data_IF_540650805583
#
_entry.id   IF_540650805583
#
_cell.length_a   1.000
_cell.length_b   1.000
_cell.length_c   1.000
_cell.angle_alpha   90.00
_cell.angle_beta   90.00
_cell.angle_gamma   90.00
#
_symmetry.space_group_name_H-M   'P 1'
#
loop_
_entity.id
_entity.type
_entity.pdbx_description
1 polymer ?
#
# COMPACT_ATOMS: atom_id res chain seq x y z
N UNK A 1 1.26 50.28 26.48
CA UNK A 1 0.93 49.87 25.08
C UNK A 1 -0.47 50.09 25.31
N UNK A 2 -1.24 50.89 25.09
CA UNK A 2 -2.77 50.94 25.30
C UNK A 2 -3.76 50.53 23.94
N UNK A 3 -4.41 49.63 24.54
CA UNK A 3 -5.38 49.42 23.16
C UNK A 3 -6.28 50.26 22.52
N UNK A 4 -6.80 50.30 21.37
CA UNK A 4 -7.70 51.05 21.28
C UNK A 4 -9.04 50.49 20.59
N UNK A 5 -10.08 50.53 21.39
CA UNK A 5 -11.44 49.39 21.30
C UNK A 5 -12.17 50.64 20.44
N UNK A 6 -12.74 49.74 19.15
CA UNK A 6 -13.62 50.69 18.42
C UNK A 6 -15.24 50.98 19.13
N UNK A 7 -15.69 51.51 19.41
CA UNK A 7 -17.03 51.60 19.99
C UNK A 7 -17.93 52.48 18.86
N UNK A 8 -18.88 51.29 18.39
CA UNK A 8 -19.43 51.92 17.12
C UNK A 8 -20.89 52.94 17.65
N UNK A 9 -20.98 54.15 17.93
CA UNK A 9 -21.66 54.91 18.55
C UNK A 9 -22.72 54.92 17.42
N UNK A 10 -24.16 54.32 17.48
CA UNK A 10 -25.00 54.73 16.42
C UNK A 10 -26.14 55.86 17.13
N UNK A 11 -25.67 56.93 16.63
CA UNK A 11 -25.82 58.08 16.64
C UNK A 11 -27.14 59.06 15.10
N UNK A 12 -28.29 58.72 15.30
CA UNK A 12 -28.69 59.38 14.44
C UNK A 12 -29.07 60.75 14.48
N UNK A 13 -28.10 61.49 14.09
CA UNK A 13 -27.98 62.82 14.03
C UNK A 13 -29.12 62.99 13.06
N UNK A 14 -30.48 63.80 13.72
CA UNK A 14 -31.35 64.08 12.50
C UNK A 14 -31.00 65.68 12.42
N UNK A 15 -30.52 66.46 11.26
CA UNK A 15 -30.21 67.50 10.39
C UNK A 15 -31.46 68.34 10.56
N UNK A 16 -31.73 69.20 11.59
CA UNK A 16 -32.73 70.26 11.67
C UNK A 16 -32.16 71.64 10.28
N UNK A 17 -32.55 71.38 9.41
CA UNK A 17 -32.36 72.56 8.55
C UNK A 17 -33.49 73.68 9.11
N UNK A 18 -33.46 74.81 9.54
CA UNK A 18 -34.05 75.96 9.74
C UNK A 18 -33.53 76.84 8.42
N UNK A 19 -34.88 76.83 7.75
CA UNK A 19 -34.78 77.60 6.64
C UNK A 19 -35.63 78.94 6.91
N UNK A 20 -35.02 80.18 7.18
CA UNK A 20 -35.33 81.25 7.24
C UNK A 20 -35.40 82.48 6.04
N UNK A 21 -36.09 82.68 5.26
CA UNK A 21 -37.23 83.43 4.77
C UNK A 21 -35.88 83.84 3.55
N UNK A 22 -35.82 83.17 2.22
CA UNK A 22 -35.06 83.69 1.28
C UNK A 22 -36.53 82.68 0.10
N UNK A 23 -36.67 83.45 -0.30
CA UNK A 23 -37.61 82.78 -1.64
C UNK A 23 -36.29 82.40 -3.04
N UNK A 24 -36.27 81.00 -2.44
CA UNK A 24 -35.58 80.52 -3.60
C UNK A 24 -36.66 79.74 -4.82
N UNK A 25 -36.04 80.18 -6.33
CA UNK A 25 -36.88 80.27 -6.72
C UNK A 25 -37.28 78.91 -7.28
N UNK A 26 -38.46 78.03 -7.93
CA UNK A 26 -39.26 77.06 -7.44
C UNK A 26 -37.76 75.81 -8.61
N UNK A 27 -37.37 76.57 -9.21
CA UNK A 27 -36.07 75.93 -9.91
C UNK A 27 -35.29 75.29 -8.92
N UNK A 28 -34.48 76.32 -8.12
CA UNK A 28 -33.49 75.61 -7.43
C UNK A 28 -34.07 74.73 -6.21
N UNK A 29 -35.08 74.34 -5.71
CA UNK A 29 -35.80 72.89 -5.10
C UNK A 29 -35.57 72.19 -5.74
N UNK A 30 -35.92 71.87 -7.40
CA UNK A 30 -36.20 70.41 -8.47
C UNK A 30 -35.02 70.18 -8.53
N UNK A 31 -33.71 70.93 -8.45
CA UNK A 31 -32.75 70.92 -8.94
C UNK A 31 -32.06 70.21 -7.38
N UNK A 32 -32.19 70.30 -6.30
CA UNK A 32 -31.80 70.37 -5.08
C UNK A 32 -32.53 68.73 -4.88
N UNK A 33 -33.21 68.47 -5.29
CA UNK A 33 -34.12 67.30 -4.88
C UNK A 33 -33.21 66.11 -6.09
N UNK A 34 -33.21 66.82 -7.22
CA UNK A 34 -32.83 65.87 -8.33
C UNK A 34 -31.18 65.47 -8.15
N UNK A 35 -30.16 66.00 -7.55
CA UNK A 35 -28.57 65.71 -7.29
C UNK A 35 -29.10 64.98 -6.08
N UNK A 36 -30.21 64.95 -5.08
CA UNK A 36 -29.59 64.17 -3.84
C UNK A 36 -30.16 62.87 -4.44
N UNK A 37 -31.56 62.82 -4.99
CA UNK A 37 -32.22 61.33 -5.83
C UNK A 37 -30.59 60.58 -6.18
N UNK A 38 -29.77 61.29 -7.24
CA UNK A 38 -29.30 61.15 -8.21
C UNK A 38 -27.61 60.37 -7.30
N UNK A 39 -27.44 61.50 -5.85
CA UNK A 39 -26.48 60.90 -5.10
C UNK A 39 -26.79 59.77 -4.44
N UNK A 40 -28.42 59.81 -4.11
CA UNK A 40 -28.82 58.13 -3.17
C UNK A 40 -28.64 57.18 -4.43
N UNK A 41 -29.13 57.22 -5.67
CA UNK A 41 -29.17 56.04 -6.85
C UNK A 41 -27.79 55.98 -7.01
N UNK A 42 -26.51 56.89 -7.33
CA UNK A 42 -24.74 56.52 -7.35
C UNK A 42 -24.57 55.57 -5.95
N UNK A 43 -24.65 56.05 -5.06
CA UNK A 43 -24.11 55.55 -3.81
C UNK A 43 -24.89 53.77 -3.39
N UNK A 44 -26.19 54.32 -4.60
CA UNK A 44 -26.85 52.18 -4.65
C UNK A 44 -26.18 51.43 -5.28
N UNK A 45 -26.09 52.08 -6.49
CA UNK A 45 -24.66 51.75 -7.66
C UNK A 45 -23.93 51.30 -6.74
N UNK A 46 -22.68 52.24 -6.39
CA UNK A 46 -21.92 52.05 -6.06
C UNK A 46 -21.19 50.79 -4.76
N UNK A 47 -22.53 50.80 -3.40
CA UNK A 47 -22.63 49.60 -3.08
C UNK A 47 -23.23 48.59 -3.43
N UNK A 48 -24.21 48.76 -4.33
CA UNK A 48 -24.51 47.38 -4.94
C UNK A 48 -23.48 46.62 -5.85
N UNK A 49 -22.42 47.41 -6.64
CA UNK A 49 -21.22 46.59 -7.68
C UNK A 49 -20.35 46.38 -6.88
N UNK A 50 -20.31 47.06 -5.78
CA UNK A 50 -19.06 46.76 -4.36
C UNK A 50 -19.63 45.63 -3.96
N UNK A 51 -20.49 45.22 -3.04
CA UNK A 51 -20.52 44.02 -2.83
C UNK A 51 -20.63 42.91 -3.82
N UNK A 52 -21.21 43.15 -4.76
CA UNK A 52 -21.06 41.95 -6.03
C UNK A 52 -19.65 41.72 -6.73
N UNK A 53 -18.31 42.83 -6.67
CA UNK A 53 -17.40 42.71 -6.89
C UNK A 53 -16.76 41.75 -5.31
N UNK A 54 -17.08 42.12 -4.61
CA UNK A 54 -16.26 41.50 -3.30
C UNK A 54 -16.80 39.84 -2.89
N UNK A 55 -18.05 39.53 -3.98
CA UNK A 55 -18.60 38.54 -3.89
C UNK A 55 -17.66 37.24 -5.04
N UNK A 56 -17.47 38.16 -5.73
CA UNK A 56 -16.73 37.55 -7.07
C UNK A 56 -14.70 37.41 -6.82
N UNK A 57 -14.26 38.26 -6.30
CA UNK A 57 -13.37 38.18 -5.58
C UNK A 57 -12.79 36.67 -4.72
N UNK A 58 -14.49 36.95 -3.54
CA UNK A 58 -14.12 35.99 -2.73
C UNK A 58 -14.09 34.46 -3.23
N UNK A 59 -15.27 34.27 -4.13
CA UNK A 59 -15.81 33.00 -4.69
C UNK A 59 -14.09 32.75 -6.17
N UNK A 60 -13.57 33.42 -6.28
CA UNK A 60 -12.48 33.41 -7.30
C UNK A 60 -11.28 32.71 -6.48
N UNK A 61 -10.79 33.53 -4.99
CA UNK A 61 -9.97 33.42 -4.03
C UNK A 61 -10.09 31.75 -3.32
N UNK A 62 -11.02 31.53 -3.12
CA UNK A 62 -11.74 30.17 -2.58
C UNK A 62 -11.78 29.60 -3.92
N UNK A 63 -12.04 29.59 -5.14
CA UNK A 63 -11.80 28.38 -6.24
C UNK A 63 -10.18 28.26 -6.11
N UNK A 64 -9.50 29.11 -6.38
CA UNK A 64 -7.77 28.90 -6.78
C UNK A 64 -7.16 28.73 -5.54
N UNK A 65 -8.05 28.48 -4.09
CA UNK A 65 -7.80 28.36 -2.91
C UNK A 65 -7.69 26.38 -3.09
N UNK A 66 -8.86 25.99 -3.71
CA UNK A 66 -9.36 24.73 -3.80
C UNK A 66 -8.78 24.21 -4.79
N UNK A 67 -8.11 24.64 -6.31
CA UNK A 67 -7.28 23.87 -7.03
C UNK A 67 -5.93 23.56 -6.59
N UNK A 68 -5.16 24.83 -5.48
CA UNK A 68 -4.15 24.65 -5.15
C UNK A 68 -3.84 23.73 -3.99
N UNK A 69 -5.15 23.42 -3.12
CA UNK A 69 -5.62 22.81 -1.97
C UNK A 69 -5.31 21.14 -3.05
N UNK A 70 -5.92 21.33 -3.84
CA UNK A 70 -6.29 19.97 -4.99
C UNK A 70 -4.78 19.43 -5.41
N UNK A 71 -3.95 20.47 -5.64
CA UNK A 71 -2.49 20.41 -6.14
C UNK A 71 -1.66 19.68 -5.18
N UNK A 72 -1.70 20.71 -4.48
CA UNK A 72 -0.81 19.99 -3.14
C UNK A 72 -1.39 18.35 -2.76
N UNK A 73 -2.24 18.12 -2.83
CA UNK A 73 -2.67 16.82 -2.25
C UNK A 73 -2.46 15.69 -3.11
N UNK A 74 -2.46 15.82 -4.05
CA UNK A 74 -1.81 14.86 -5.23
C UNK A 74 -0.25 15.06 -5.52
N UNK A 75 0.22 16.13 -4.74
CA UNK A 75 2.17 15.96 -4.71
C UNK A 75 1.92 15.28 -3.57
N UNK A 76 1.81 15.71 -2.31
CA UNK A 76 1.48 14.81 -1.12
C UNK A 76 1.79 13.52 -1.61
N UNK A 77 0.82 13.12 -2.15
CA UNK A 77 0.59 11.53 -2.53
C UNK A 77 1.61 11.36 -3.19
N UNK A 78 1.84 11.46 -3.97
CA UNK A 78 3.64 11.55 -5.28
C UNK A 78 4.38 11.37 -4.28
N UNK A 79 4.70 12.11 -3.19
CA UNK A 79 5.76 12.02 -2.42
C UNK A 79 5.65 10.82 -1.44
N UNK A 80 4.68 10.32 -0.70
CA UNK A 80 3.99 9.44 0.37
C UNK A 80 4.63 8.19 -0.84
N UNK A 81 4.09 8.19 -2.00
CA UNK A 81 4.20 6.91 -2.43
C UNK A 81 5.66 6.75 -3.07
N UNK A 82 6.72 7.63 -3.22
CA UNK A 82 8.18 7.14 -3.44
C UNK A 82 8.94 7.16 -2.07
N UNK A 83 8.53 7.56 -1.10
CA UNK A 83 8.90 7.36 0.24
C UNK A 83 8.41 6.06 0.76
N UNK A 84 7.28 5.69 0.41
CA UNK A 84 6.58 3.98 0.27
C UNK A 84 7.58 2.97 -0.04
N UNK A 85 7.98 3.47 -1.88
CA UNK A 85 9.02 3.11 -2.60
C UNK A 85 10.59 2.62 -2.18
N UNK A 86 10.96 3.71 -1.49
CA UNK A 86 12.14 3.64 -0.70
C UNK A 86 13.09 4.40 -2.13
N UNK A 87 12.03 5.54 -2.70
CA UNK A 87 12.42 6.42 -4.09
C UNK A 87 12.85 7.66 -3.50
N UNK A 88 14.39 7.50 -1.90
CA UNK A 88 14.38 8.87 -1.43
C UNK A 88 14.94 10.21 -2.20
N UNK A 89 15.28 9.93 -3.94
CA UNK A 89 15.64 11.01 -4.46
C UNK A 89 14.70 11.44 -5.16
N UNK A 90 13.66 10.69 -6.06
CA UNK A 90 12.22 11.20 -6.20
C UNK A 90 11.78 11.58 -5.36
N UNK A 91 11.64 11.81 -4.20
CA UNK A 91 10.99 12.06 -3.17
C UNK A 91 11.42 13.04 -2.67
N UNK A 92 12.98 13.67 -2.44
CA UNK A 92 13.54 14.95 -2.69
C UNK A 92 13.43 15.70 -3.74
N UNK A 93 13.32 15.50 -4.86
CA UNK A 93 13.03 16.05 -5.73
C UNK A 93 11.56 17.17 -6.22
N UNK A 94 10.67 16.22 -5.69
CA UNK A 94 9.07 16.47 -5.44
C UNK A 94 8.88 17.63 -4.25
N UNK A 95 10.10 16.95 -3.05
CA UNK A 95 9.97 17.94 -1.99
C UNK A 95 9.96 19.16 -2.32
N UNK A 96 11.23 19.79 -2.80
CA UNK A 96 11.87 20.76 -3.34
C UNK A 96 11.53 21.60 -4.56
N UNK A 97 9.86 21.02 -5.01
CA UNK A 97 9.11 21.62 -6.23
C UNK A 97 8.01 21.95 -5.52
N UNK A 98 7.55 21.95 -3.98
CA UNK A 98 6.99 22.56 -3.20
C UNK A 98 7.17 23.18 -1.70
N UNK A 99 6.96 24.53 -1.65
CA UNK A 99 6.99 25.36 -0.53
C UNK A 99 5.43 25.09 0.36
N UNK A 100 5.04 23.64 0.23
CA UNK A 100 3.77 23.89 0.91
C UNK A 100 4.10 23.25 2.89
N UNK A 101 3.54 23.81 3.82
CA UNK A 101 3.95 23.62 5.13
C UNK A 101 3.23 22.25 5.36
N UNK A 102 2.32 21.18 4.57
CA UNK A 102 2.31 19.79 4.76
C UNK A 102 3.64 19.31 4.41
N UNK A 103 4.15 19.15 3.75
CA UNK A 103 5.57 18.44 2.91
C UNK A 103 6.51 18.94 4.53
N UNK A 104 6.53 19.49 5.56
CA UNK A 104 7.48 19.53 6.82
C UNK A 104 7.50 17.61 6.92
N UNK A 105 6.16 17.05 7.33
CA UNK A 105 6.42 15.53 8.23
C UNK A 105 7.10 14.57 7.55
N UNK A 106 6.81 14.64 5.66
CA UNK A 106 7.49 14.61 4.66
C UNK A 106 8.54 14.58 4.51
N UNK A 107 9.22 15.82 4.36
CA UNK A 107 10.53 15.65 5.12
C UNK A 107 11.51 15.36 5.77
N UNK A 108 10.79 15.62 7.06
CA UNK A 108 11.51 14.09 8.37
C UNK A 108 11.18 12.88 8.20
N UNK A 109 10.26 12.47 7.50
CA UNK A 109 10.24 11.16 7.16
C UNK A 109 11.50 11.04 6.37
N UNK A 110 11.68 11.75 5.01
CA UNK A 110 12.73 11.47 4.25
C UNK A 110 14.08 11.46 4.71
N UNK A 111 14.49 12.57 5.50
CA UNK A 111 15.94 12.64 6.73
C UNK A 111 15.58 11.54 7.21
N UNK A 112 15.11 11.17 7.93
CA UNK A 112 15.24 9.84 8.34
C UNK A 112 16.11 8.45 7.89
N UNK A 113 14.95 8.58 6.66
CA UNK A 113 14.90 6.68 5.60
C UNK A 113 16.33 7.12 4.93
N UNK A 114 17.28 8.43 4.97
CA UNK A 114 17.97 8.18 4.69
C UNK A 114 19.25 8.11 5.39
N UNK A 115 18.78 8.65 6.72
CA UNK A 115 20.03 8.86 8.04
C UNK A 115 19.95 7.16 8.08
N UNK A 116 18.66 6.52 8.54
CA UNK A 116 18.80 4.89 8.66
C UNK A 116 19.12 3.92 7.56
N UNK A 117 19.01 4.28 6.27
CA UNK A 117 19.94 3.52 4.89
C UNK A 117 20.96 2.85 5.58
N UNK A 118 22.10 3.19 6.13
CA UNK A 118 23.02 2.25 6.33
C UNK A 118 22.85 1.01 7.43
N UNK A 119 21.73 1.34 7.49
CA UNK A 119 20.98 -0.22 8.27
C UNK A 119 20.32 -0.64 7.65
N UNK A 120 19.28 -0.22 6.84
CA UNK A 120 17.96 -0.98 5.88
C UNK A 120 18.93 -1.69 4.68
N UNK A 121 17.99 -3.09 4.75
CA UNK A 121 18.64 -3.85 3.36
C UNK A 121 18.59 -2.97 2.27
N UNK A 122 20.12 -2.96 1.32
CA UNK A 122 20.53 -2.72 0.11
C UNK A 122 19.03 -2.96 -1.38
N UNK A 123 18.71 -4.11 -1.28
CA UNK A 123 17.63 -4.47 -1.53
C UNK A 123 16.38 -3.77 -1.94
N UNK A 124 16.03 -2.62 -0.32
CA UNK A 124 15.32 -2.01 -0.62
C UNK A 124 15.51 -0.88 -1.05
N UNK A 125 16.37 -0.81 -1.89
CA UNK A 125 16.77 0.99 -2.63
C UNK A 125 16.66 0.34 -3.75
N UNK A 126 16.36 1.37 -4.89
CA UNK A 126 16.49 0.93 -6.51
C UNK A 126 18.04 0.26 -7.47
N UNK A 127 17.92 -0.81 -7.63
CA UNK A 127 19.12 -1.56 -7.82
C UNK A 127 19.40 -0.84 -9.12
N UNK A 128 20.16 0.64 -9.02
CA UNK A 128 20.76 0.71 -10.37
C UNK A 128 21.93 0.02 -10.88
N UNK A 129 21.30 -0.37 -11.89
CA UNK A 129 22.24 -1.17 -12.78
C UNK A 129 23.30 -0.61 -13.84
N UNK A 130 24.13 -0.05 -12.41
CA UNK A 130 25.50 0.97 -12.89
C UNK A 130 26.59 0.31 -13.62
N UNK A 131 26.41 -1.13 -14.04
CA UNK A 131 27.61 -1.78 -14.19
C UNK A 131 28.46 -2.22 -13.60
N UNK A 132 28.84 -1.15 -12.74
CA UNK A 132 29.90 -1.70 -11.61
C UNK A 132 29.73 -2.36 -10.82
N UNK A 133 28.08 -2.66 -10.59
CA UNK A 133 27.99 -3.75 -9.14
C UNK A 133 27.90 -5.15 -9.83
N UNK A 134 28.09 -5.03 -11.22
CA UNK A 134 27.31 -6.56 -11.74
C UNK A 134 28.80 -7.40 -11.56
N UNK A 135 29.94 -6.68 -11.42
CA UNK A 135 31.18 -7.46 -11.25
C UNK A 135 31.68 -7.80 -10.04
N UNK A 136 30.83 -7.78 -9.01
CA UNK A 136 30.63 -7.99 -7.55
C UNK A 136 29.85 -9.11 -7.50
N UNK A 137 29.35 -9.45 -8.41
CA UNK A 137 28.43 -11.46 -8.55
C UNK A 137 29.66 -11.72 -7.87
N UNK A 138 29.66 -11.54 -6.88
CA UNK A 138 30.43 -12.99 -5.53
C UNK A 138 29.31 -14.17 -5.91
N UNK A 139 30.62 -15.43 -6.06
CA UNK A 139 29.97 -16.83 -5.86
C UNK A 139 29.01 -17.11 -5.10
N UNK A 140 27.98 -17.22 -6.09
CA UNK A 140 26.10 -17.32 -5.33
C UNK A 140 26.54 -18.05 -4.12
N UNK A 141 25.54 -17.81 -3.07
CA UNK A 141 25.75 -18.25 -1.29
C UNK A 141 24.94 -19.88 -2.03
N UNK A 142 24.18 -20.47 -3.26
CA UNK A 142 23.67 -21.47 -3.71
C UNK A 142 24.18 -21.53 -4.70
N UNK A 143 24.55 -22.90 -5.76
CA UNK A 143 25.30 -23.09 -6.90
C UNK A 143 23.73 -23.41 -8.00
N UNK A 144 23.06 -24.67 -6.81
CA UNK A 144 22.16 -25.30 -7.41
C UNK A 144 20.68 -24.37 -7.91
N UNK A 145 20.62 -23.20 -6.66
CA UNK A 145 19.58 -22.40 -6.87
C UNK A 145 19.98 -21.42 -8.07
N UNK A 146 21.13 -21.20 -8.21
CA UNK A 146 21.15 -20.16 -9.20
C UNK A 146 21.45 -20.71 -10.74
N UNK A 147 21.61 -22.37 -10.79
CA UNK A 147 21.16 -22.65 -12.11
C UNK A 147 20.27 -22.97 -12.44
N UNK A 148 19.21 -23.10 -11.28
CA UNK A 148 17.82 -23.48 -11.43
C UNK A 148 17.28 -22.57 -12.19
N UNK A 149 17.44 -21.16 -11.35
CA UNK A 149 16.67 -20.12 -11.72
C UNK A 149 17.25 -19.23 -12.52
N UNK A 150 18.43 -19.27 -13.44
CA UNK A 150 19.30 -18.84 -14.37
C UNK A 150 18.33 -18.94 -15.69
N UNK A 151 17.99 -17.39 -16.19
CA UNK A 151 17.00 -17.47 -17.71
C UNK A 151 15.66 -17.36 -17.20
N UNK A 152 15.24 -17.75 -15.99
CA UNK A 152 13.51 -17.80 -15.73
C UNK A 152 13.71 -16.64 -15.63
N UNK A 153 12.03 -15.92 -15.26
CA UNK A 153 11.46 -14.66 -15.91
C UNK A 153 10.14 -15.23 -15.11
N UNK A 154 9.54 -14.01 -13.87
CA UNK A 154 8.31 -13.98 -13.91
C UNK A 154 7.51 -13.35 -14.67
N UNK A 155 6.29 -14.28 -14.87
CA UNK A 155 5.25 -13.68 -16.08
C UNK A 155 4.14 -13.16 -14.94
N UNK A 156 4.64 -11.62 -15.48
CA UNK A 156 3.82 -10.00 -15.03
C UNK A 156 2.52 -10.27 -15.31
N UNK A 157 2.48 -10.72 -16.86
CA UNK A 157 1.26 -10.16 -17.03
C UNK A 157 0.17 -11.88 -17.07
N UNK A 158 0.52 -12.81 -16.35
CA UNK A 158 -0.72 -13.92 -16.15
C UNK A 158 -0.51 -12.85 -14.18
N UNK A 159 0.35 -12.15 -13.46
CA UNK A 159 -0.04 -11.77 -12.07
C UNK A 159 -0.91 -10.61 -12.06
N UNK A 160 -0.78 -9.94 -13.11
CA UNK A 160 -1.73 -8.66 -13.08
C UNK A 160 -3.19 -9.17 -13.65
N UNK A 161 -2.88 -9.74 -15.13
CA UNK A 161 -4.32 -10.16 -15.49
C UNK A 161 -5.04 -11.59 -14.29
N UNK A 162 -4.26 -12.26 -13.10
CA UNK A 162 -5.08 -12.70 -12.07
C UNK A 162 -5.85 -11.74 -11.32
N UNK A 163 -4.71 -10.62 -10.81
CA UNK A 163 -5.04 -9.48 -9.77
C UNK A 163 -6.08 -8.95 -10.30
N UNK A 164 -6.21 -8.43 -11.47
CA UNK A 164 -7.44 -7.54 -12.28
C UNK A 164 -8.73 -8.67 -12.49
N UNK A 165 -8.65 -9.77 -12.62
CA UNK A 165 -9.97 -10.67 -12.75
C UNK A 165 -10.22 -11.22 -11.01
N UNK A 166 -8.93 -11.13 -9.91
CA UNK A 166 -9.67 -11.91 -8.89
C UNK A 166 -11.17 -11.59 -8.21
N UNK A 167 -11.97 -10.57 -8.55
CA UNK A 167 -12.95 -10.27 -8.16
C UNK A 167 -14.15 -10.33 -9.38
N UNK A 168 -13.41 -10.78 -10.60
CA UNK A 168 -14.75 -11.31 -11.42
C UNK A 168 -15.57 -12.58 -11.03
N UNK A 169 -16.68 -12.66 -10.63
CA UNK A 169 -17.44 -13.68 -10.49
C UNK A 169 -17.48 -15.00 -11.54
N UNK A 170 -16.77 -14.78 -12.61
CA UNK A 170 -16.49 -15.65 -13.71
C UNK A 170 -15.40 -16.68 -13.93
N UNK A 171 -14.42 -15.47 -13.01
CA UNK A 171 -12.74 -16.13 -12.70
C UNK A 171 -12.63 -17.34 -11.91
N UNK A 172 -12.56 -18.24 -12.46
CA UNK A 172 -12.72 -19.56 -11.44
C UNK A 172 -11.60 -20.00 -10.65
N UNK A 173 -11.23 -20.60 -9.74
CA UNK A 173 -10.33 -21.14 -8.84
C UNK A 173 -9.04 -21.78 -9.68
N UNK A 174 -9.85 -22.86 -10.88
CA UNK A 174 -8.45 -23.70 -11.97
C UNK A 174 -7.98 -22.80 -12.87
N UNK A 175 -8.48 -21.16 -13.54
CA UNK A 175 -7.78 -20.54 -14.02
C UNK A 175 -7.13 -19.54 -12.91
N UNK A 176 -7.46 -19.89 -12.15
CA UNK A 176 -6.33 -18.99 -11.20
C UNK A 176 -4.80 -20.02 -10.82
N UNK A 177 -5.33 -20.79 -10.17
CA UNK A 177 -4.10 -21.56 -10.82
C UNK A 177 -3.42 -22.11 -11.71
N UNK A 178 -3.56 -21.70 -12.94
CA UNK A 178 -2.71 -21.92 -14.14
C UNK A 178 -2.44 -20.43 -14.64
N UNK A 179 -2.89 -19.25 -13.96
CA UNK A 179 -2.24 -18.55 -13.65
C UNK A 179 -0.72 -18.22 -12.89
N UNK A 180 -1.49 -18.92 -11.65
CA UNK A 180 0.06 -18.82 -10.87
C UNK A 180 1.03 -20.05 -11.00
N UNK A 181 1.04 -20.98 -11.96
CA UNK A 181 1.84 -21.77 -12.53
C UNK A 181 2.73 -21.42 -13.52
N UNK A 182 1.97 -20.68 -14.96
CA UNK A 182 2.57 -19.67 -15.65
C UNK A 182 3.41 -18.26 -15.02
N UNK A 183 2.84 -18.25 -13.96
CA UNK A 183 3.51 -16.73 -13.89
C UNK A 183 5.02 -16.60 -12.53
N UNK A 184 4.74 -17.85 -11.57
CA UNK A 184 6.37 -18.25 -10.67
C UNK A 184 6.89 -19.37 -11.13
N UNK A 185 8.07 -19.21 -11.41
CA UNK A 185 9.32 -20.04 -11.87
C UNK A 185 9.53 -21.10 -10.59
N UNK A 186 9.80 -20.04 -9.54
CA UNK A 186 10.31 -20.48 -8.17
C UNK A 186 9.10 -21.94 -7.60
N UNK A 187 7.67 -21.81 -7.75
CA UNK A 187 6.97 -23.37 -7.45
C UNK A 187 7.87 -24.55 -8.16
N UNK A 188 8.69 -24.37 -9.55
CA UNK A 188 9.55 -25.68 -9.82
C UNK A 188 10.19 -25.77 -9.08
N UNK A 189 10.89 -24.79 -8.06
CA UNK A 189 12.29 -25.58 -6.85
C UNK A 189 11.85 -26.46 -5.60
N UNK A 190 9.90 -26.64 -5.59
CA UNK A 190 9.58 -27.58 -4.69
C UNK A 190 9.67 -28.94 -5.23
N UNK A 191 9.32 -28.96 -6.36
CA UNK A 191 9.51 -30.24 -6.97
C UNK A 191 11.13 -31.54 -6.85
N UNK A 192 11.89 -30.08 -6.97
CA UNK A 192 12.87 -30.81 -6.65
C UNK A 192 13.63 -32.25 -5.64
N UNK A 193 13.10 -31.36 -4.56
CA UNK A 193 13.82 -32.30 -3.25
C UNK A 193 12.96 -33.80 -3.56
N UNK A 194 13.48 -34.92 -2.65
CA UNK A 194 13.24 -35.98 -2.57
C UNK A 194 12.56 -35.57 -0.94
N UNK A 195 13.09 -35.31 0.22
CA UNK A 195 12.89 -35.02 1.41
C UNK A 195 12.95 -33.74 2.24
N UNK A 196 11.79 -32.36 2.40
CA UNK A 196 12.11 -31.62 2.84
C UNK A 196 12.39 -31.62 4.60
N UNK A 197 13.19 -30.38 4.68
CA UNK A 197 12.93 -30.00 6.44
C UNK A 197 11.46 -30.14 7.46
N UNK A 198 10.36 -30.52 6.78
CA UNK A 198 9.19 -30.64 7.13
C UNK A 198 8.65 -31.94 7.17
N UNK A 199 9.60 -33.05 6.71
CA UNK A 199 9.61 -34.65 6.69
C UNK A 199 8.59 -35.00 5.32
N UNK A 200 7.78 -33.97 4.88
CA UNK A 200 7.23 -33.74 3.22
C UNK A 200 8.21 -34.09 2.36
N UNK A 201 7.91 -34.79 1.42
CA UNK A 201 8.44 -34.74 -0.16
C UNK A 201 8.31 -33.09 -0.96
N UNK A 202 9.38 -32.98 -1.71
CA UNK A 202 8.82 -31.72 -2.65
C UNK A 202 7.44 -31.84 -3.76
N UNK A 203 6.81 -32.90 -3.64
CA UNK A 203 5.38 -32.46 -4.40
C UNK A 203 4.58 -32.46 -3.35
N UNK A 204 4.58 -32.74 -2.28
CA UNK A 204 3.07 -32.65 -0.47
C UNK A 204 3.59 -30.75 -0.60
N UNK A 205 5.08 -30.24 -0.94
CA UNK A 205 5.15 -28.98 -0.78
C UNK A 205 4.89 -28.33 -1.61
N UNK A 206 4.93 -28.55 -3.21
CA UNK A 206 4.44 -28.00 -4.16
C UNK A 206 2.98 -27.74 -3.64
N UNK A 207 2.26 -28.89 -3.95
CA UNK A 207 0.27 -29.26 -3.47
C UNK A 207 0.10 -27.93 -2.15
N UNK A 208 0.96 -27.95 -1.01
CA UNK A 208 0.99 -27.37 -0.30
C UNK A 208 1.05 -25.49 -0.34
N UNK A 209 2.07 -25.22 -1.16
CA UNK A 209 1.89 -24.15 -1.47
C UNK A 209 1.54 -23.16 -2.65
N UNK A 210 0.53 -24.44 -3.62
CA UNK A 210 -0.35 -23.83 -4.54
C UNK A 210 -1.62 -24.17 -3.51
N UNK A 211 -1.68 -24.99 -2.42
CA UNK A 211 -2.82 -24.67 -1.83
C UNK A 211 -3.06 -23.36 -1.67
N UNK A 212 -1.59 -22.60 -0.47
CA UNK A 212 -2.19 -21.51 0.28
C UNK A 212 -1.98 -20.45 -0.98
N UNK A 213 -1.46 -20.22 -1.94
CA UNK A 213 -2.17 -19.43 -3.48
C UNK A 213 -3.72 -19.66 -3.67
N UNK A 214 -4.04 -20.78 -3.41
CA UNK A 214 -6.03 -20.65 -3.63
C UNK A 214 -6.49 -19.98 -1.73
N UNK A 215 -6.55 -20.42 -1.09
CA UNK A 215 -6.36 -19.24 0.15
C UNK A 215 -5.78 -18.46 -0.02
N UNK A 216 -5.29 -17.27 -0.76
CA UNK A 216 -4.94 -16.19 -0.87
C UNK A 216 -6.63 -15.61 -1.98
N UNK A 217 -6.76 -16.23 -3.30
CA UNK A 217 -7.74 -16.17 -3.80
C UNK A 217 -8.72 -16.14 -2.75
N UNK A 218 -9.03 -17.28 -2.00
CA UNK A 218 -10.52 -17.11 -1.36
C UNK A 218 -11.13 -16.12 -0.27
N UNK A 219 -9.47 -15.41 0.53
CA UNK A 219 -9.63 -14.49 1.37
C UNK A 219 -9.58 -13.15 0.46
N UNK A 220 -9.56 -13.01 -0.65
CA UNK A 220 -9.99 -12.06 -1.64
C UNK A 220 -11.01 -11.97 -2.26
N UNK A 221 -11.54 -13.02 -1.94
CA UNK A 221 -13.26 -12.94 -2.06
C UNK A 221 -14.02 -13.35 -1.37
N UNK A 222 -14.14 -13.16 -0.13
CA UNK A 222 -15.27 -13.80 0.79
C UNK A 222 -16.37 -13.24 0.89
N UNK A 223 -16.66 -11.74 0.48
CA UNK A 223 -17.62 -11.23 -0.12
C UNK A 223 -18.70 -11.76 -1.30
N UNK A 224 -17.57 -12.56 -1.94
CA UNK A 224 -18.24 -13.23 -3.48
C UNK A 224 -18.52 -14.60 -3.23
N UNK A 225 -17.26 -15.28 -3.58
CA UNK A 225 -17.57 -16.95 -2.92
C UNK A 225 -16.20 -17.56 -2.49
N UNK A 226 -15.54 -16.87 -1.91
CA UNK A 226 -14.54 -17.09 -1.03
C UNK A 226 -14.77 -18.21 -0.02
N UNK A 227 -15.67 -18.02 0.63
CA UNK A 227 -16.02 -18.46 1.69
C UNK A 227 -16.72 -20.19 1.20
N UNK A 228 -17.49 -20.32 0.33
CA UNK A 228 -18.21 -21.26 -0.16
C UNK A 228 -16.47 -22.62 -0.80
N UNK A 229 -15.97 -21.80 -1.14
CA UNK A 229 -14.80 -22.61 -1.64
C UNK A 229 -14.11 -23.13 -0.86
N UNK A 230 -13.60 -22.09 0.61
CA UNK A 230 -12.77 -22.61 1.64
C UNK A 230 -14.02 -23.60 2.45
N UNK A 231 -14.74 -23.85 2.39
CA UNK A 231 -15.96 -24.56 3.05
C UNK A 231 -16.25 -25.95 2.43
N UNK A 232 -16.78 -25.70 1.52
CA UNK A 232 -17.49 -26.82 0.46
C UNK A 232 -16.86 -26.96 -0.62
N UNK A 233 -15.56 -26.30 -1.05
CA UNK A 233 -14.37 -26.97 -1.91
C UNK A 233 -15.11 -26.16 -3.59
N UNK A 234 -14.70 -26.65 -4.72
CA UNK A 234 -14.82 -26.69 -5.77
C UNK A 234 -15.36 -27.82 -6.38
N UNK A 235 -15.88 -27.69 -7.51
CA UNK A 235 -16.28 -28.69 -8.81
C UNK A 235 -15.11 -29.10 -9.56
N UNK A 236 -14.94 -29.66 -10.52
CA UNK A 236 -14.35 -30.15 -11.45
C UNK A 236 -13.48 -28.71 -12.47
N UNK A 237 -14.68 -28.13 -13.07
CA UNK A 237 -14.42 -26.31 -13.43
C UNK A 237 -13.82 -25.70 -12.86
N UNK A 238 -13.47 -25.58 -11.24
CA UNK A 238 -13.02 -24.95 -10.79
C UNK A 238 -13.87 -23.82 -9.84
N UNK A 239 -15.44 -24.51 -9.92
CA UNK A 239 -16.17 -23.30 -9.46
C UNK A 239 -17.13 -24.10 -7.86
N UNK A 240 -16.84 -22.78 -7.24
CA UNK A 240 -17.40 -23.07 -5.72
C UNK A 240 -18.88 -23.98 -5.65
N UNK A 241 -18.78 -24.59 -4.28
CA UNK A 241 -19.78 -25.50 -4.43
C UNK A 241 -20.58 -24.92 -3.13
N UNK A 242 -21.83 -24.47 -3.61
CA UNK A 242 -22.60 -23.69 -3.08
C UNK A 242 -23.57 -24.49 -1.27
N UNK A 243 -23.31 -25.97 -1.78
CA UNK A 243 -23.76 -26.71 -0.83
C UNK A 243 -22.80 -27.43 0.24
N UNK A 244 -22.60 -28.04 1.07
CA UNK A 244 -22.21 -28.76 1.95
C UNK A 244 -21.94 -30.53 1.49
N UNK A 245 -21.07 -30.92 1.10
CA UNK A 245 -21.25 -32.26 0.18
C UNK A 245 -21.35 -33.14 1.50
N UNK A 246 -22.45 -34.08 1.41
CA UNK A 246 -23.15 -35.04 1.95
C UNK A 246 -22.65 -35.60 2.90
N UNK A 247 -23.17 -35.50 4.16
CA UNK A 247 -22.62 -36.06 5.55
C UNK A 247 -21.39 -35.22 5.96
N UNK A 248 -20.98 -33.92 5.33
CA UNK A 248 -20.30 -33.06 6.27
C UNK A 248 -20.59 -32.09 6.84
N UNK A 249 -21.33 -32.74 8.09
CA UNK A 249 -21.91 -31.40 9.27
C UNK A 249 -21.13 -30.26 9.68
N UNK A 250 -19.50 -30.77 9.87
CA UNK A 250 -18.49 -30.17 10.73
C UNK A 250 -18.54 -28.80 9.41
N UNK A 251 -18.53 -28.78 8.24
CA UNK A 251 -17.95 -28.10 6.98
C UNK A 251 -18.85 -26.89 6.86
N UNK A 252 -20.57 -27.15 7.06
CA UNK A 252 -21.40 -26.35 7.47
C UNK A 252 -21.10 -25.19 8.78
N UNK A 253 -21.22 -26.14 9.60
CA UNK A 253 -21.02 -25.78 10.78
C UNK A 253 -19.49 -24.57 10.82
N UNK A 254 -18.51 -24.86 10.14
CA UNK A 254 -17.52 -24.48 10.15
C UNK A 254 -18.17 -22.56 9.27
N UNK A 255 -18.44 -23.01 8.12
CA UNK A 255 -19.12 -21.99 7.15
C UNK A 255 -19.79 -20.86 7.86
N UNK A 256 -20.77 -21.64 9.01
CA UNK A 256 -21.85 -20.87 9.54
C UNK A 256 -21.23 -20.15 10.69
N UNK A 257 -20.27 -20.07 11.66
CA UNK A 257 -19.30 -20.03 13.02
C UNK A 257 -18.60 -19.07 12.64
N UNK A 258 -17.50 -19.19 11.62
CA UNK A 258 -16.39 -18.65 10.93
C UNK A 258 -16.56 -17.03 11.53
N UNK A 259 -16.12 -16.39 11.52
CA UNK A 259 -15.92 -14.91 12.12
C UNK A 259 -15.85 -14.59 10.30
N UNK A 260 -15.65 -14.24 9.18
CA UNK A 260 -15.65 -14.02 8.11
C UNK A 260 -15.26 -12.34 8.26
N UNK A 261 -15.91 -11.53 8.88
CA UNK A 261 -16.28 -10.37 9.00
C UNK A 261 -14.47 -9.64 9.56
N UNK A 262 -14.17 -10.38 10.44
CA UNK A 262 -12.96 -10.38 10.80
C UNK A 262 -11.68 -10.57 9.76
N UNK A 263 -11.82 -11.70 8.73
CA UNK A 263 -11.11 -11.87 7.74
C UNK A 263 -11.22 -11.04 6.75
N UNK A 264 -12.19 -10.53 6.61
CA UNK A 264 -12.27 -9.44 5.44
C UNK A 264 -11.92 -8.57 5.84
N UNK A 265 -11.87 -7.74 7.25
CA UNK A 265 -11.50 -6.84 8.10
C UNK A 265 -10.06 -7.20 8.41
N UNK A 266 -9.39 -7.81 8.22
CA UNK A 266 -7.98 -8.52 8.69
C UNK A 266 -7.26 -8.05 6.87
N UNK A 267 -8.33 -8.27 6.02
CA UNK A 267 -7.70 -8.01 4.58
C UNK A 267 -7.78 -6.60 4.19
N UNK A 268 -8.68 -6.18 4.87
CA UNK A 268 -8.50 -4.73 4.49
C UNK A 268 -7.77 -3.64 5.18
N UNK A 269 -7.22 -3.99 6.63
CA UNK A 269 -6.11 -3.46 7.16
C UNK A 269 -4.92 -3.72 6.66
N UNK A 270 -4.49 -5.18 5.88
CA UNK A 270 -3.41 -5.30 5.47
C UNK A 270 -3.22 -4.31 4.30
N UNK A 271 -4.32 -3.70 3.83
CA UNK A 271 -4.42 -3.04 2.84
C UNK A 271 -4.11 -3.84 1.10
N UNK A 272 -4.66 -5.23 1.57
CA UNK A 272 -5.07 -5.95 0.27
C UNK A 272 -6.39 -5.64 -0.58
N UNK A 273 -7.06 -5.12 0.39
CA UNK A 273 -8.59 -4.44 -0.45
C UNK A 273 -8.80 -3.25 0.21
N UNK A 274 -9.67 -2.36 -0.45
CA UNK A 274 -10.52 -1.09 0.06
C UNK A 274 -11.74 -0.86 -0.21
N UNK A 275 -12.38 0.28 -0.20
CA UNK A 275 -13.81 0.11 -0.02
C UNK A 275 -14.98 -0.16 0.64
N UNK A 276 -15.68 0.93 1.31
CA UNK A 276 -17.24 0.10 1.91
C UNK A 276 -18.19 -0.10 1.07
N UNK A 277 -18.37 -1.46 0.60
CA UNK A 277 -19.32 -2.22 -0.11
C UNK A 277 -18.75 -2.26 -1.66
N UNK A 278 -18.32 -1.43 -2.33
CA UNK A 278 -17.58 -2.54 -3.31
C UNK A 278 -15.98 -2.56 -3.09
N UNK A 279 -15.74 -3.79 -2.56
CA UNK A 279 -14.28 -3.89 -2.40
C UNK A 279 -13.39 -4.06 -3.85
N UNK A 280 -12.58 -3.27 -3.65
CA UNK A 280 -11.66 -3.21 -4.72
C UNK A 280 -10.24 -3.33 -4.28
N UNK A 281 -9.17 -3.82 -5.60
CA UNK A 281 -7.63 -4.59 -4.44
C UNK A 281 -6.61 -3.65 -5.36
N UNK A 282 -5.93 -3.31 -3.92
CA UNK A 282 -4.58 -2.75 -4.30
C UNK A 282 -3.91 -4.06 -5.09
N UNK A 283 -2.99 -3.49 -6.27
CA UNK A 283 -2.70 -4.20 -7.52
C UNK A 283 -1.37 -4.27 -6.88
N UNK A 284 -0.61 -4.06 -6.25
CA UNK A 284 0.74 -3.72 -5.74
C UNK A 284 0.99 -4.50 -4.54
N UNK A 285 -0.24 -4.54 -3.87
CA UNK A 285 0.05 -5.60 -2.38
C UNK A 285 -0.20 -6.75 -2.52
N UNK A 286 -1.51 -7.12 -3.44
CA UNK A 286 -1.80 -8.80 -3.93
C UNK A 286 -0.70 -8.78 -4.57
N UNK A 287 -0.34 -8.54 -5.58
CA UNK A 287 0.97 -8.96 -6.40
C UNK A 287 2.34 -9.55 -5.52
N UNK A 288 2.46 -8.62 -4.31
CA UNK A 288 3.59 -9.39 -3.14
C UNK A 288 3.28 -10.13 -2.50
N UNK A 289 2.00 -10.37 -1.65
CA UNK A 289 1.31 -11.29 -1.30
C UNK A 289 1.54 -12.52 -2.33
N UNK A 290 1.21 -12.42 -3.48
CA UNK A 290 0.88 -13.88 -4.33
C UNK A 290 2.33 -14.14 -4.46
N UNK A 291 3.63 -13.30 -4.75
CA UNK A 291 4.76 -13.49 -4.89
C UNK A 291 5.58 -14.19 -3.85
N UNK A 292 5.32 -13.80 -2.62
CA UNK A 292 5.71 -13.98 -1.03
C UNK A 292 5.10 -15.51 -1.22
N UNK A 293 4.00 -15.76 -0.84
CA UNK A 293 3.39 -17.21 -0.75
C UNK A 293 3.93 -17.96 -1.74
N UNK A 294 4.50 -17.93 -3.02
CA UNK A 294 5.01 -18.64 -3.84
C UNK A 294 6.54 -19.06 -3.64
N UNK A 295 7.25 -18.25 -2.55
CA UNK A 295 8.36 -18.73 -2.52
C UNK A 295 8.61 -18.29 -1.10
N UNK A 296 7.53 -18.79 -0.20
CA UNK A 296 7.97 -18.53 1.51
C UNK A 296 8.68 -19.96 1.99
N UNK A 297 8.23 -20.74 1.07
CA UNK A 297 8.71 -22.57 1.98
C UNK A 297 9.69 -23.16 0.94
N UNK A 298 10.48 -22.56 -0.05
CA UNK A 298 11.10 -23.10 -1.27
C UNK A 298 12.26 -23.57 -0.50
N UNK A 299 12.97 -22.45 0.52
CA UNK A 299 13.95 -23.55 1.48
C UNK A 299 13.86 -24.39 2.19
N UNK A 300 12.47 -24.88 2.27
CA UNK A 300 12.54 -26.43 2.80
C UNK A 300 13.63 -27.41 2.35
N UNK A 301 13.65 -27.40 1.18
CA UNK A 301 14.42 -28.14 -0.01
C UNK A 301 15.95 -27.58 0.82
N UNK A 302 16.65 -28.84 0.57
CA UNK A 302 17.48 -28.76 1.71
C UNK A 302 19.06 -28.46 1.19
N UNK A 303 18.98 -28.88 -0.27
CA UNK A 303 19.47 -28.38 -1.40
C UNK A 303 19.79 -27.12 -1.76
N UNK A 304 18.74 -26.39 -1.70
CA UNK A 304 18.58 -24.57 -2.21
C UNK A 304 18.95 -24.00 -0.94
N UNK A 305 19.61 -24.74 0.36
CA UNK A 305 20.21 -23.44 1.53
C UNK A 305 21.19 -22.76 1.57
N UNK A 306 21.16 -21.27 1.64
CA UNK A 306 22.73 -21.08 1.36
C UNK A 306 24.32 -21.16 1.98
N UNK A 307 25.19 -20.74 1.86
CA UNK A 307 25.82 -20.38 2.46
C UNK A 307 26.47 -19.19 2.61
N UNK A 308 26.69 -19.01 4.61
CA UNK A 308 26.82 -17.14 4.38
C UNK A 308 28.17 -16.85 4.19
N UNK A 309 28.01 -16.16 3.01
CA UNK A 309 29.44 -15.56 2.37
C UNK A 309 30.17 -14.66 3.30
N UNK A 310 31.78 -14.70 3.07
CA UNK A 310 32.59 -13.98 4.72
C UNK A 310 31.95 -12.22 5.04
N UNK A 311 31.43 -11.85 3.38
CA UNK A 311 31.11 -10.27 3.50
C UNK A 311 29.86 -9.84 3.98
N UNK A 312 29.41 -11.00 4.90
CA UNK A 312 27.88 -10.95 5.36
C UNK A 312 28.11 -11.60 6.75
N UNK A 313 29.28 -12.34 7.02
CA UNK A 313 28.94 -12.78 8.25
C UNK A 313 29.57 -12.17 9.27
N UNK A 314 28.72 -12.01 10.42
CA UNK A 314 27.88 -12.71 10.86
C UNK A 314 26.74 -12.36 10.51
N UNK A 315 25.64 -13.29 9.97
CA UNK A 315 24.27 -13.24 9.85
C UNK A 315 23.46 -14.09 10.25
N UNK A 316 22.41 -13.94 11.18
CA UNK A 316 21.61 -14.07 12.10
C UNK A 316 21.77 -14.95 13.05
N UNK A 317 23.28 -14.98 13.69
CA UNK A 317 24.25 -16.15 14.04
C UNK A 317 24.90 -17.34 13.67
N UNK A 318 24.88 -16.89 12.17
CA UNK A 318 25.73 -18.04 11.48
C UNK A 318 27.19 -17.32 10.94
N UNK A 319 28.01 -17.72 10.71
CA UNK A 319 29.39 -17.28 11.04
C UNK A 319 29.82 -17.60 9.10
N UNK A 320 30.91 -17.13 9.11
CA UNK A 320 30.88 -17.44 7.31
C UNK A 320 31.73 -18.56 6.68
N UNK A 321 30.88 -19.40 5.96
CA UNK A 321 30.86 -20.56 5.33
C UNK A 321 29.65 -21.41 6.04
N UNK A 322 28.97 -21.31 7.14
CA UNK A 322 27.79 -21.65 7.87
C UNK A 322 27.23 -21.75 6.88
N UNK A 323 26.45 -22.99 6.51
CA UNK A 323 25.09 -23.26 5.72
C UNK A 323 23.88 -23.17 6.88
N UNK A 324 23.03 -21.92 6.21
CA UNK A 324 21.57 -21.90 6.86
C UNK A 324 20.36 -22.79 7.09
N UNK A 325 20.44 -23.40 8.13
CA UNK A 325 19.61 -24.48 7.96
C UNK A 325 17.78 -23.74 8.34
N UNK A 326 17.77 -22.90 9.05
CA UNK A 326 16.65 -22.61 9.47
C UNK A 326 16.54 -21.64 7.95
N UNK A 327 14.83 -22.09 7.51
CA UNK A 327 14.48 -21.86 6.29
C UNK A 327 14.08 -20.68 6.19
N UNK A 328 13.11 -19.98 7.26
CA UNK A 328 13.19 -18.51 6.97
C UNK A 328 14.52 -17.56 7.06
N UNK A 329 15.27 -17.95 7.71
CA UNK A 329 16.49 -17.45 7.92
C UNK A 329 17.30 -17.76 6.22
N UNK A 330 16.96 -18.49 5.91
CA UNK A 330 17.85 -19.03 4.45
C UNK A 330 17.14 -18.16 3.42
N UNK A 331 15.96 -17.97 3.43
CA UNK A 331 14.87 -16.95 2.41
C UNK A 331 15.04 -15.97 2.89
N UNK A 332 15.53 -14.99 4.15
CA UNK A 332 15.73 -13.81 4.23
C UNK A 332 17.06 -13.66 3.51
N UNK A 333 18.16 -14.72 3.90
CA UNK A 333 19.48 -14.39 3.18
C UNK A 333 19.31 -13.87 1.95
N UNK A 334 18.74 -14.85 1.30
CA UNK A 334 18.65 -14.78 -0.33
C UNK A 334 18.01 -13.20 -0.99
N UNK A 335 17.03 -13.29 -0.35
CA UNK A 335 15.99 -12.08 -0.60
C UNK A 335 17.05 -10.87 0.00
N UNK A 336 17.69 -10.54 0.78
CA UNK A 336 18.47 -9.21 1.26
C UNK A 336 19.30 -8.95 0.25
N UNK A 337 20.67 -10.30 0.42
CA UNK A 337 21.76 -10.15 -0.41
C UNK A 337 21.49 -10.59 -1.76
N UNK A 338 20.98 -11.47 -2.23
CA UNK A 338 21.03 -12.35 -3.69
C UNK A 338 20.08 -12.10 -4.36
N UNK A 339 19.19 -10.52 -4.08
CA UNK A 339 17.53 -10.81 -4.96
C UNK A 339 17.29 -11.43 -6.23
N UNK A 340 18.17 -11.27 -6.83
CA UNK A 340 18.29 -11.95 -8.54
C UNK A 340 18.20 -13.03 -8.68
N UNK A 341 18.64 -13.98 -7.66
CA UNK A 341 18.35 -15.36 -7.68
C UNK A 341 16.78 -15.91 -7.65
N UNK A 342 16.04 -15.03 -7.32
CA UNK A 342 14.61 -15.25 -7.50
C UNK A 342 13.69 -14.22 -8.26
N UNK A 343 13.41 -14.44 -9.13
CA UNK A 343 13.05 -13.45 -10.66
C UNK A 343 11.81 -12.93 -9.46
N UNK A 344 11.00 -13.59 -8.87
CA UNK A 344 9.42 -12.76 -8.65
C UNK A 344 9.70 -11.53 -7.85
N UNK A 345 10.86 -12.10 -6.56
CA UNK A 345 10.79 -11.14 -5.77
C UNK A 345 11.95 -10.21 -6.53
N UNK A 346 12.99 -10.38 -7.55
CA UNK A 346 13.59 -9.43 -7.96
C UNK A 346 13.01 -8.39 -9.21
N UNK A 347 12.01 -8.49 -9.40
CA UNK A 347 10.73 -7.98 -10.00
C UNK A 347 9.98 -6.93 -9.57
N UNK A 348 9.38 -6.78 -7.90
CA UNK A 348 8.68 -6.06 -7.37
C UNK A 348 9.59 -5.27 -7.51
N UNK A 349 8.91 -4.08 -6.96
CA UNK A 349 9.33 -2.66 -6.53
C UNK A 349 9.50 -2.72 -4.87
N UNK A 350 10.65 -1.42 -4.55
CA UNK A 350 11.10 -1.63 -3.04
C UNK A 350 10.09 -1.55 -1.94
N UNK A 351 8.78 -0.55 -2.50
CA UNK A 351 7.58 -0.63 -1.29
C UNK A 351 6.78 -2.19 -1.40
N UNK A 352 7.07 -2.75 -2.03
CA UNK A 352 6.49 -4.22 -2.33
C UNK A 352 7.51 -5.37 -1.82
N UNK A 353 8.79 -5.33 -1.81
CA UNK A 353 9.68 -5.87 -1.16
C UNK A 353 10.28 -6.34 -0.20
N UNK A 354 9.48 -4.67 0.83
CA UNK A 354 10.34 -4.50 2.06
C UNK A 354 9.38 -5.09 3.34
N UNK A 355 7.59 -5.19 2.68
CA UNK A 355 6.92 -5.67 3.85
C UNK A 355 7.32 -7.16 3.91
N UNK A 356 7.88 -8.08 2.37
CA UNK A 356 8.69 -9.48 2.53
C UNK A 356 9.57 -9.59 2.98
N UNK A 357 10.61 -8.99 2.93
CA UNK A 357 11.81 -9.15 4.01
C UNK A 357 11.42 -8.79 5.50
N UNK A 358 10.59 -7.82 5.66
CA UNK A 358 10.36 -7.45 6.95
C UNK A 358 9.76 -9.18 7.43
N UNK A 359 8.49 -9.13 6.97
CA UNK A 359 8.28 -10.41 7.21
C UNK A 359 8.61 -11.86 7.42
N UNK A 360 9.47 -12.34 6.65
CA UNK A 360 10.92 -13.03 6.75
C UNK A 360 11.54 -13.41 7.48
N UNK A 361 12.50 -11.86 7.18
CA UNK A 361 13.86 -11.73 8.30
C UNK A 361 13.75 -11.52 9.50
N UNK A 362 12.19 -10.71 10.12
CA UNK A 362 12.56 -10.16 10.97
C UNK A 362 11.60 -10.11 11.99
N UNK A 363 9.82 -11.11 11.77
CA UNK A 363 8.80 -11.22 12.41
C UNK A 363 8.68 -12.16 12.93
N UNK A 364 9.84 -13.11 12.48
CA UNK A 364 9.58 -14.68 12.42
C UNK A 364 8.20 -15.25 12.23
N UNK A 365 7.53 -14.83 11.56
CA UNK A 365 6.17 -14.94 10.75
C UNK A 365 6.20 -16.10 9.86
N UNK A 366 5.71 -17.04 10.42
CA UNK A 366 5.59 -18.39 9.26
C UNK A 366 4.48 -18.07 8.81
N UNK A 367 4.58 -17.79 7.69
CA UNK A 367 3.49 -17.58 6.47
C UNK A 367 2.26 -18.60 6.28
N UNK A 368 3.03 -19.85 6.41
CA UNK A 368 2.64 -21.18 6.52
C UNK A 368 1.15 -21.42 7.47
N UNK A 369 1.32 -20.59 8.57
CA UNK A 369 0.19 -20.71 9.82
C UNK A 369 -1.14 -19.84 9.82
N UNK A 370 -0.75 -18.93 8.24
CA UNK A 370 -2.19 -18.05 8.00
C UNK A 370 -2.58 -18.59 7.18
N UNK A 371 -1.57 -19.30 5.83
CA UNK A 371 -1.99 -20.10 4.54
C UNK A 371 -2.24 -21.41 4.00
N UNK A 372 -1.40 -22.30 5.13
CA UNK A 372 -1.89 -23.59 5.59
C UNK A 372 -2.46 -24.16 5.93
N UNK A 373 -2.56 -23.12 7.62
CA UNK A 373 -3.49 -23.59 8.95
C UNK A 373 -2.44 -24.53 10.06
N UNK A 374 -1.41 -24.45 9.80
CA UNK A 374 -0.10 -25.25 10.46
C UNK A 374 -0.01 -24.85 12.21
N UNK A 375 -0.54 -23.85 12.43
CA UNK A 375 -0.70 -23.60 13.77
C UNK A 375 -1.19 -23.23 14.66
N UNK A 376 -1.87 -22.99 16.15
CA UNK A 376 -2.61 -22.32 16.94
C UNK A 376 -2.18 -20.74 17.18
N UNK A 377 -3.22 -19.62 16.91
CA UNK A 377 -2.93 -18.56 17.12
C UNK A 377 -1.98 -17.65 18.41
N UNK A 378 -1.53 -18.76 19.33
CA UNK A 378 -0.50 -18.11 20.28
C UNK A 378 0.62 -18.03 20.02
N UNK A 379 0.96 -18.51 18.88
CA UNK A 379 2.82 -18.69 18.62
C UNK A 379 2.86 -17.28 17.20
N UNK A 380 1.81 -17.00 17.03
CA UNK A 380 1.90 -15.96 15.96
C UNK A 380 2.16 -14.48 16.45
N UNK A 381 1.58 -14.57 17.81
CA UNK A 381 1.97 -13.07 18.38
C UNK A 381 2.78 -12.62 19.77
N UNK A 382 3.66 -14.02 19.79
CA UNK A 382 4.85 -13.78 20.65
C UNK A 382 5.55 -13.29 20.37
N UNK A 383 6.26 -13.32 19.24
CA UNK A 383 7.66 -12.83 18.68
C UNK A 383 6.88 -11.30 17.89
N UNK A 384 6.53 -10.95 17.36
CA UNK A 384 5.20 -9.57 17.08
C UNK A 384 5.06 -8.90 18.04
N UNK A 385 4.55 -9.37 19.67
CA UNK A 385 4.64 -8.20 20.60
C UNK A 385 6.06 -7.83 21.13
N UNK A 386 6.80 -8.67 21.14
CA UNK A 386 8.44 -8.36 21.47
C UNK A 386 8.86 -7.33 20.44
N UNK A 387 8.89 -7.49 19.33
CA UNK A 387 9.26 -6.57 18.15
C UNK A 387 8.85 -4.91 18.38
N UNK A 388 7.49 -4.89 18.96
CA UNK A 388 6.22 -4.10 18.58
C UNK A 388 7.16 -3.13 19.93
N UNK A 389 7.48 -3.86 20.72
CA UNK A 389 7.83 -3.36 22.32
C UNK A 389 9.56 -3.07 22.68
N UNK A 390 10.02 -3.63 21.33
CA UNK A 390 11.47 -3.23 21.40
C UNK A 390 11.71 -2.17 20.21
N UNK A 391 10.48 -1.50 19.59
CA UNK A 391 11.05 -0.76 18.30
C UNK A 391 11.46 -0.99 17.00
N UNK A 392 12.05 -2.71 16.85
CA UNK A 392 12.79 -2.98 15.97
C UNK A 392 12.18 -3.61 15.00
#
# INVERSE_FOLDING_TARGET
MAAATYTVSKTKKIMKFSTRGYDVPFDGLVCAVFVLILCQFLHAVVNHYGSELEKRVKARLVHEHAMNLGANIVLSFDIADKLANYDLDAAAVLLQSSDCETNKPLSHLLRNLRAYRAFLPDSLFEWKDTGENNKDLSEPPNLILQAKMRGCTTSWAHVHSAVDRMRDPSYSLKEFTCDMIAAFPELGLYAMCHITSSGYNGEQEYERTLSALCSVYCFLRLDIDGKEVFSFGISEDGRPNHVAPQGEARKEHFYKTMPWGLVQSLCTRAGLTHGEGDTTLRHDRVSAMLTLTALHDIMKNMELLPEVMPKHAPYAGYDAGDIIVDHDAALAYVLEYFPHMLPSYSSLGPGQRAPILFTQGRMNFNMGWLVQGEAPPGALFTCFRNNIVQGR
#
